data_IF_845115628305
#
_entry.id   IF_845115628305
#
_cell.length_a   1.000
_cell.length_b   1.000
_cell.length_c   1.000
_cell.angle_alpha   90.00
_cell.angle_beta   90.00
_cell.angle_gamma   90.00
#
_symmetry.space_group_name_H-M   'P 1'
#
loop_
_entity.id
_entity.type
_entity.pdbx_description
1 polymer ?
#
# COMPACT_ATOMS: atom_id res chain seq x y z
N UNK A 1 -55.97 -34.87 -59.39
CA UNK A 1 -55.44 -33.92 -59.79
C UNK A 1 -55.56 -32.33 -58.47
N UNK A 2 -53.90 -32.22 -58.92
CA UNK A 2 -53.94 -31.12 -57.55
C UNK A 2 -53.53 -31.54 -56.27
N UNK A 3 -52.05 -31.30 -55.81
CA UNK A 3 -51.18 -30.33 -55.30
C UNK A 3 -51.50 -30.08 -54.05
N UNK A 4 -50.57 -30.74 -52.93
CA UNK A 4 -49.53 -30.41 -52.39
C UNK A 4 -50.00 -29.61 -51.90
N UNK A 5 -49.55 -29.27 -50.01
CA UNK A 5 -48.77 -28.16 -49.53
C UNK A 5 -48.22 -28.92 -48.01
N UNK A 6 -47.31 -28.55 -48.07
CA UNK A 6 -46.24 -28.68 -46.84
C UNK A 6 -46.49 -28.13 -45.34
N UNK A 7 -46.34 -28.84 -44.40
CA UNK A 7 -46.05 -28.22 -43.22
C UNK A 7 -45.48 -29.12 -42.72
N UNK A 8 -44.56 -28.34 -41.78
CA UNK A 8 -42.97 -29.11 -41.05
C UNK A 8 -43.23 -29.35 -40.28
N UNK A 9 -43.17 -30.53 -39.91
CA UNK A 9 -42.95 -31.13 -38.31
C UNK A 9 -41.76 -30.51 -37.57
N UNK A 10 -41.87 -30.04 -36.63
CA UNK A 10 -40.76 -29.90 -35.25
C UNK A 10 -41.30 -30.91 -33.89
N UNK A 11 -40.07 -31.52 -33.73
CA UNK A 11 -40.41 -32.19 -32.58
C UNK A 11 -39.94 -31.49 -31.47
N UNK A 12 -40.80 -31.23 -30.63
CA UNK A 12 -40.72 -30.57 -28.98
C UNK A 12 -39.96 -31.41 -27.93
N UNK A 13 -38.37 -31.00 -27.94
CA UNK A 13 -37.90 -31.71 -27.54
C UNK A 13 -37.95 -30.72 -25.58
N UNK A 14 -38.12 -31.96 -25.01
CA UNK A 14 -38.64 -31.84 -23.43
C UNK A 14 -37.17 -31.61 -22.59
N UNK A 15 -37.09 -29.65 -22.13
CA UNK A 15 -36.40 -29.13 -21.22
C UNK A 15 -36.47 -29.68 -20.02
N UNK A 16 -35.09 -30.57 -19.22
CA UNK A 16 -34.88 -31.15 -18.27
C UNK A 16 -34.04 -29.57 -17.62
N UNK A 17 -34.55 -29.63 -16.69
CA UNK A 17 -33.93 -28.64 -15.79
C UNK A 17 -33.11 -28.80 -14.61
N UNK A 18 -31.84 -29.11 -14.67
CA UNK A 18 -31.07 -30.24 -14.02
C UNK A 18 -29.86 -28.31 -13.18
N UNK A 19 -31.14 -27.91 -11.94
CA UNK A 19 -30.41 -27.00 -11.37
C UNK A 19 -29.06 -27.27 -10.41
N UNK A 20 -27.55 -27.23 -11.49
CA UNK A 20 -26.50 -27.42 -10.86
C UNK A 20 -26.06 -26.34 -9.89
N UNK A 21 -26.23 -26.43 -8.78
CA UNK A 21 -25.49 -25.45 -7.33
C UNK A 21 -24.13 -26.00 -7.45
N UNK A 22 -23.13 -25.11 -8.34
CA UNK A 22 -21.64 -24.99 -8.37
C UNK A 22 -21.77 -24.48 -7.07
N UNK A 23 -21.04 -25.22 -6.17
CA UNK A 23 -20.24 -24.33 -4.92
C UNK A 23 -18.66 -23.60 -5.78
N UNK A 24 -18.21 -22.93 -6.45
CA UNK A 24 -16.86 -22.59 -6.61
C UNK A 24 -16.22 -22.65 -5.92
N UNK A 25 -15.08 -24.29 -5.73
CA UNK A 25 -13.91 -24.03 -4.87
C UNK A 25 -13.20 -23.92 -5.29
N UNK A 26 -12.03 -22.41 -4.31
CA UNK A 26 -10.87 -21.78 -4.99
C UNK A 26 -9.66 -23.14 -4.97
N UNK A 27 -9.28 -23.82 -6.16
CA UNK A 27 -7.82 -24.42 -5.66
C UNK A 27 -6.83 -23.46 -5.55
N UNK A 28 -5.96 -23.87 -4.33
CA UNK A 28 -4.57 -23.24 -3.97
C UNK A 28 -3.44 -23.64 -5.07
N UNK A 29 -3.24 -22.56 -5.82
CA UNK A 29 -1.91 -22.80 -6.59
C UNK A 29 -0.73 -23.17 -5.61
N UNK A 30 0.34 -23.97 -6.03
CA UNK A 30 1.14 -24.77 -5.06
C UNK A 30 1.87 -23.51 -5.46
N UNK A 31 2.33 -22.80 -4.48
CA UNK A 31 3.77 -21.59 -4.48
C UNK A 31 4.89 -22.26 -3.91
N UNK A 32 6.02 -21.98 -4.68
CA UNK A 32 7.44 -21.92 -4.63
C UNK A 32 7.70 -21.87 -3.22
N UNK A 33 7.95 -22.70 -2.54
CA UNK A 33 8.42 -22.51 -0.88
C UNK A 33 8.95 -21.58 -0.24
N UNK A 34 9.68 -20.81 -0.50
CA UNK A 34 10.74 -20.21 -0.40
C UNK A 34 10.39 -18.84 0.32
N UNK A 35 9.35 -18.20 -0.39
CA UNK A 35 9.02 -17.00 -0.35
C UNK A 35 7.68 -16.52 -0.78
N UNK A 36 6.56 -16.65 -0.22
CA UNK A 36 5.24 -16.20 -0.36
C UNK A 36 4.72 -15.08 -1.45
N UNK A 37 5.32 -13.60 -1.47
CA UNK A 37 5.33 -12.87 -2.33
C UNK A 37 6.39 -13.12 -3.69
N UNK A 38 7.07 -14.02 -4.01
CA UNK A 38 8.06 -14.17 -4.94
C UNK A 38 8.49 -13.42 -5.43
N UNK A 39 9.64 -13.11 -4.27
CA UNK A 39 10.80 -12.07 -4.98
C UNK A 39 11.73 -12.14 -5.56
N UNK A 40 12.50 -11.82 -6.28
CA UNK A 40 13.12 -11.89 -7.28
C UNK A 40 13.48 -10.71 -7.50
N UNK A 41 15.04 -10.54 -8.10
CA UNK A 41 16.06 -9.28 -8.55
C UNK A 41 15.22 -8.03 -9.19
N UNK A 42 14.20 -8.47 -10.40
CA UNK A 42 13.78 -7.59 -11.08
C UNK A 42 12.81 -7.13 -10.25
N UNK A 43 12.44 -5.28 -10.93
CA UNK A 43 11.09 -4.94 -10.69
C UNK A 43 10.31 -5.90 -10.71
N UNK A 44 9.29 -6.07 -10.23
CA UNK A 44 7.54 -6.57 -9.68
C UNK A 44 6.58 -5.76 -9.72
N UNK A 45 6.72 -4.37 -9.59
CA UNK A 45 6.01 -3.56 -9.60
C UNK A 45 4.89 -3.33 -10.66
N UNK A 46 3.43 -3.69 -10.56
CA UNK A 46 2.69 -3.41 -11.53
C UNK A 46 1.21 -2.14 -11.17
N UNK A 47 1.43 -1.04 -11.77
CA UNK A 47 0.56 -0.04 -11.38
C UNK A 47 -0.94 0.27 -12.60
N UNK A 48 -1.44 0.09 -11.61
CA UNK A 48 -2.99 0.13 -12.23
C UNK A 48 -3.76 1.48 -11.70
N UNK A 49 -3.91 2.67 -12.65
CA UNK A 49 -4.80 3.75 -12.60
C UNK A 49 -6.30 3.88 -12.84
N UNK A 50 -7.15 4.76 -12.28
CA UNK A 50 -8.59 4.53 -13.02
C UNK A 50 -8.29 5.40 -13.95
N UNK A 51 -9.33 5.50 -14.69
CA UNK A 51 -9.40 6.27 -16.19
C UNK A 51 -9.25 7.51 -16.63
N UNK A 52 -9.62 8.08 -15.04
CA UNK A 52 -9.50 9.73 -15.08
C UNK A 52 -8.19 10.21 -14.00
N UNK A 53 -7.22 9.18 -14.24
CA UNK A 53 -6.37 9.62 -13.84
C UNK A 53 -5.08 9.77 -14.96
N UNK A 54 -4.58 11.22 -15.19
CA UNK A 54 -3.32 11.48 -16.33
C UNK A 54 -2.14 10.28 -15.88
N UNK A 55 -1.70 10.13 -17.48
CA UNK A 55 -0.19 9.51 -17.91
C UNK A 55 0.35 9.95 -17.00
N UNK A 56 0.17 11.12 -16.77
CA UNK A 56 1.47 12.50 -16.40
C UNK A 56 1.55 11.56 -14.31
N UNK A 57 0.12 11.60 -14.10
CA UNK A 57 0.42 10.90 -12.38
C UNK A 57 0.75 9.58 -12.41
N UNK A 58 0.29 8.58 -13.55
CA UNK A 58 1.04 7.37 -13.65
C UNK A 58 2.38 6.75 -13.73
N UNK A 59 3.19 7.57 -14.87
CA UNK A 59 4.30 7.92 -14.93
C UNK A 59 5.26 8.34 -13.69
N UNK A 60 4.67 9.24 -13.00
CA UNK A 60 5.06 9.97 -11.86
C UNK A 60 5.05 8.83 -10.62
N UNK A 61 4.07 7.87 -10.57
CA UNK A 61 3.95 6.99 -9.32
C UNK A 61 5.15 6.13 -9.78
N UNK A 62 4.76 5.18 -10.82
CA UNK A 62 5.83 4.35 -11.58
C UNK A 62 7.22 4.41 -11.36
N UNK A 63 7.75 5.72 -11.78
CA UNK A 63 9.07 6.13 -11.66
C UNK A 63 9.75 5.94 -9.70
N UNK A 64 8.58 6.51 -9.18
CA UNK A 64 8.82 6.79 -7.33
C UNK A 64 8.99 5.31 -7.22
N UNK A 65 7.92 4.56 -7.50
CA UNK A 65 8.53 2.92 -7.39
C UNK A 65 9.21 2.39 -7.96
N UNK A 66 9.61 2.42 -9.08
CA UNK A 66 11.36 2.27 -9.90
C UNK A 66 12.18 2.29 -8.89
N UNK A 67 12.60 3.49 -8.74
CA UNK A 67 12.93 4.56 -7.58
C UNK A 67 13.61 3.50 -6.16
N UNK A 68 12.10 3.13 -5.73
CA UNK A 68 12.08 2.73 -4.13
C UNK A 68 12.88 1.19 -3.80
N UNK A 69 12.42 0.44 -5.79
CA UNK A 69 12.89 -1.02 -5.29
C UNK A 69 14.46 -1.21 -5.81
N UNK A 70 14.86 -0.08 -6.58
CA UNK A 70 16.45 0.42 -6.53
C UNK A 70 17.46 0.69 -5.67
N UNK A 71 16.76 1.14 -4.52
CA UNK A 71 17.20 1.97 -3.29
C UNK A 71 17.00 0.94 -2.37
N UNK A 72 15.97 -0.28 -1.96
CA UNK A 72 16.30 -1.08 -1.00
C UNK A 72 15.70 -2.29 -1.48
N UNK A 73 15.68 -2.79 -2.68
CA UNK A 73 15.27 -4.36 -3.13
C UNK A 73 13.96 -4.48 -3.59
N UNK A 74 13.36 -5.17 -3.93
CA UNK A 74 12.46 -5.63 -4.73
C UNK A 74 11.39 -6.36 -3.36
N UNK A 75 10.18 -5.69 -2.65
CA UNK A 75 9.82 -7.31 -1.91
C UNK A 75 8.80 -8.00 -2.92
N UNK A 76 9.13 -8.58 -4.28
CA UNK A 76 8.36 -9.46 -4.57
C UNK A 76 7.09 -9.05 -5.36
N UNK A 77 6.27 -9.58 -5.53
CA UNK A 77 4.76 -9.20 -6.42
C UNK A 77 4.34 -8.04 -5.74
N UNK A 78 4.06 -6.69 -6.40
CA UNK A 78 3.44 -5.48 -5.70
C UNK A 78 2.34 -4.96 -7.04
N UNK A 79 1.42 -4.87 -6.28
CA UNK A 79 0.11 -3.81 -6.99
C UNK A 79 0.26 -2.42 -6.50
N UNK A 80 -0.05 -1.25 -7.19
CA UNK A 80 -0.33 -0.27 -6.92
C UNK A 80 -1.60 0.19 -7.72
N UNK A 81 -2.67 0.56 -6.71
CA UNK A 81 -3.58 1.07 -7.46
C UNK A 81 -4.50 2.41 -7.00
N UNK A 82 -4.20 3.21 -8.23
CA UNK A 82 -4.23 4.77 -8.46
C UNK A 82 -6.09 5.02 -8.39
N UNK A 83 -6.69 5.63 -7.37
CA UNK A 83 -8.12 6.30 -7.85
C UNK A 83 -7.73 7.53 -8.23
N UNK A 84 -8.65 8.04 -9.62
CA UNK A 84 -9.01 9.59 -9.19
C UNK A 84 -9.91 10.19 -8.87
N UNK A 85 -10.59 11.53 -9.21
CA UNK A 85 -11.76 11.69 -8.50
C UNK A 85 -13.25 11.32 -8.80
N UNK A 86 -13.45 10.39 -10.19
CA UNK A 86 -14.85 9.91 -10.81
C UNK A 86 -14.85 8.56 -9.84
N UNK A 87 -16.44 8.62 -10.14
CA UNK A 87 -16.66 7.70 -9.25
C UNK A 87 -16.85 6.42 -9.81
N UNK A 88 -17.73 6.81 -11.38
CA UNK A 88 -17.30 5.75 -12.17
C UNK A 88 -16.12 5.31 -13.06
N UNK A 89 -15.08 6.11 -13.05
CA UNK A 89 -13.60 5.30 -13.25
C UNK A 89 -13.22 4.39 -12.00
N UNK A 90 -13.46 4.94 -10.73
CA UNK A 90 -12.86 3.82 -9.68
C UNK A 90 -13.92 3.02 -9.89
N UNK A 91 -15.27 2.93 -9.71
CA UNK A 91 -16.16 1.27 -9.93
C UNK A 91 -15.47 0.28 -11.00
N UNK A 92 -15.35 1.36 -12.55
CA UNK A 92 -13.93 0.34 -13.37
C UNK A 92 -12.98 -0.44 -13.11
N UNK A 93 -12.24 0.62 -12.21
CA UNK A 93 -10.99 -0.16 -11.98
C UNK A 93 -11.11 -1.12 -10.49
N UNK A 94 -12.32 -0.56 -9.85
CA UNK A 94 -12.26 -2.16 -8.68
C UNK A 94 -13.11 -3.25 -9.50
N UNK A 95 -13.64 -3.46 -10.38
CA UNK A 95 -14.45 -4.42 -11.34
C UNK A 95 -12.75 -4.89 -12.39
N UNK A 96 -11.70 -3.98 -12.22
CA UNK A 96 -10.75 -5.31 -13.46
C UNK A 96 -9.76 -5.07 -12.17
N UNK A 97 -10.18 -5.18 -11.09
CA UNK A 97 -9.19 -5.39 -9.41
C UNK A 97 -9.76 -6.94 -9.68
N UNK A 98 -11.30 -6.95 -9.24
CA UNK A 98 -12.39 -7.94 -8.81
C UNK A 98 -12.13 -9.30 -9.94
N UNK A 99 -12.23 -8.81 -11.05
CA UNK A 99 -11.81 -10.00 -12.61
C UNK A 99 -10.54 -10.53 -12.21
N UNK A 100 -9.38 -9.99 -12.24
CA UNK A 100 -7.54 -10.44 -12.11
C UNK A 100 -8.20 -11.08 -10.64
N UNK A 101 -9.06 -10.74 -9.55
CA UNK A 101 -8.91 -11.70 -8.59
C UNK A 101 -9.34 -13.16 -8.93
N UNK A 102 -10.67 -13.00 -9.53
CA UNK A 102 -11.25 -14.16 -9.77
C UNK A 102 -10.37 -15.20 -10.55
N UNK A 103 -10.09 -14.25 -11.96
CA UNK A 103 -9.35 -15.34 -12.64
C UNK A 103 -8.38 -15.92 -11.70
N UNK A 104 -7.82 -15.56 -11.16
CA UNK A 104 -6.54 -16.37 -9.93
C UNK A 104 -6.96 -16.88 -9.06
N UNK A 105 -8.46 -17.39 -8.61
CA UNK A 105 -9.01 -18.04 -7.57
C UNK A 105 -8.50 -17.54 -6.58
N UNK A 106 -7.84 -15.81 -6.45
CA UNK A 106 -7.74 -15.24 -4.88
C UNK A 106 -9.45 -14.92 -4.25
N UNK A 107 -10.52 -14.74 -5.00
CA UNK A 107 -11.46 -14.40 -4.08
C UNK A 107 -13.06 -14.39 -5.09
N UNK A 108 -13.89 -14.93 -4.43
CA UNK A 108 -15.50 -14.92 -5.36
C UNK A 108 -15.56 -13.24 -6.13
N UNK A 109 -16.40 -13.17 -6.82
CA UNK A 109 -16.43 -11.91 -7.52
C UNK A 109 -17.41 -10.87 -6.13
N UNK A 110 -17.94 -11.64 -5.47
CA UNK A 110 -18.97 -11.12 -4.40
C UNK A 110 -18.09 -10.46 -3.42
N UNK A 111 -17.21 -11.00 -2.75
CA UNK A 111 -16.43 -10.97 -1.43
C UNK A 111 -15.69 -9.69 -2.21
N UNK A 112 -14.91 -9.43 -3.41
CA UNK A 112 -14.00 -8.98 -4.00
C UNK A 112 -14.89 -7.51 -3.82
N UNK A 113 -16.13 -7.41 -4.84
CA UNK A 113 -17.03 -6.25 -4.92
C UNK A 113 -17.02 -5.90 -3.59
N UNK A 114 -17.56 -6.26 -2.20
CA UNK A 114 -17.39 -6.03 -1.30
C UNK A 114 -16.25 -5.38 -0.53
N UNK A 115 -15.85 -5.60 -0.47
CA UNK A 115 -13.92 -5.56 -0.44
C UNK A 115 -13.73 -4.06 -1.14
N UNK A 116 -14.56 -3.77 -2.35
CA UNK A 116 -13.84 -2.74 -2.97
C UNK A 116 -14.93 -1.56 -2.38
N UNK A 117 -15.75 -1.65 -1.99
CA UNK A 117 -16.92 -0.66 -1.25
C UNK A 117 -16.71 -0.65 0.12
N UNK A 118 -15.64 -1.39 0.78
CA UNK A 118 -15.24 -0.97 2.36
C UNK A 118 -15.39 0.24 2.17
N UNK A 119 -15.98 0.77 3.49
CA UNK A 119 -15.60 2.32 3.83
C UNK A 119 -13.90 2.45 4.28
N UNK A 120 -13.28 1.79 5.50
CA UNK A 120 -12.46 1.37 5.86
C UNK A 120 -11.50 0.54 4.83
N UNK A 121 -10.91 1.36 3.69
CA UNK A 121 -10.08 0.87 2.83
C UNK A 121 -10.28 0.38 1.63
N UNK A 122 -11.74 0.67 1.20
CA UNK A 122 -12.30 -0.35 -0.22
C UNK A 122 -11.84 1.09 -1.42
N UNK A 123 -11.90 0.35 -2.96
CA UNK A 123 -11.32 1.70 -3.63
C UNK A 123 -12.35 2.71 -3.59
N UNK A 124 -13.27 2.87 -3.30
CA UNK A 124 -14.51 3.80 -3.18
C UNK A 124 -14.06 5.21 -2.00
N UNK A 125 -13.50 4.07 -1.36
CA UNK A 125 -12.99 4.92 0.12
C UNK A 125 -11.93 6.04 -0.81
N UNK A 126 -10.60 5.43 -1.20
CA UNK A 126 -10.09 6.33 -1.70
C UNK A 126 -10.40 7.26 -3.13
N UNK A 127 -11.41 7.02 -3.57
CA UNK A 127 -11.65 7.91 -4.77
C UNK A 127 -12.38 8.88 -3.97
N UNK A 128 -13.16 8.93 -2.80
CA UNK A 128 -14.18 9.74 -2.26
C UNK A 128 -13.19 10.87 -1.80
N UNK A 129 -11.86 10.37 -1.14
CA UNK A 129 -10.81 11.33 -0.55
C UNK A 129 -10.57 12.42 -1.70
N UNK A 130 -10.25 11.55 -2.95
CA UNK A 130 -9.90 12.69 -3.72
C UNK A 130 -10.69 13.87 -4.30
N UNK A 131 -11.81 13.10 -4.36
CA UNK A 131 -13.16 14.08 -4.75
C UNK A 131 -13.24 15.31 -3.86
N UNK A 132 -13.58 15.09 -2.67
CA UNK A 132 -13.67 15.68 -1.76
C UNK A 132 -12.61 16.47 -1.32
N UNK A 133 -11.42 16.17 -1.82
CA UNK A 133 -10.24 17.28 -1.43
C UNK A 133 -10.46 18.75 -2.79
N UNK A 134 -10.38 17.91 -3.77
CA UNK A 134 -11.27 18.93 -4.69
C UNK A 134 -12.08 19.63 -4.30
N UNK A 135 -13.17 19.16 -4.25
CA UNK A 135 -14.61 19.92 -4.26
C UNK A 135 -14.40 20.55 -2.94
N UNK A 136 -14.31 20.41 -1.99
CA UNK A 136 -13.39 21.41 -0.67
C UNK A 136 -12.33 22.18 -0.68
N UNK A 137 -11.85 21.87 -2.10
CA UNK A 137 -10.77 23.25 -1.96
C UNK A 137 -9.52 22.71 -0.69
N UNK A 138 -9.71 21.82 0.01
CA UNK A 138 -9.06 21.49 1.28
C UNK A 138 -8.08 20.25 0.95
N UNK A 139 -6.31 20.26 0.81
CA UNK A 139 -5.49 19.26 0.74
C UNK A 139 -6.23 18.25 1.54
N UNK A 140 -6.58 16.99 1.22
CA UNK A 140 -6.44 16.19 2.03
C UNK A 140 -5.95 14.78 0.50
N UNK A 141 -5.15 13.76 0.90
CA UNK A 141 -4.93 12.12 0.56
C UNK A 141 -5.06 11.32 1.25
N UNK A 142 -4.53 10.11 0.88
CA UNK A 142 -4.31 8.60 1.59
C UNK A 142 -3.82 7.52 0.82
N UNK A 143 -2.82 6.89 1.11
CA UNK A 143 -2.20 5.69 0.64
C UNK A 143 -2.12 4.68 1.67
N UNK A 144 -2.04 3.41 1.15
CA UNK A 144 -2.56 2.20 2.52
C UNK A 144 -1.72 1.04 1.97
N UNK A 145 -1.14 -0.26 2.45
CA UNK A 145 -0.81 -0.88 2.53
C UNK A 145 -2.46 -1.87 2.89
N UNK A 146 -2.97 -2.60 1.96
CA UNK A 146 -4.27 -3.21 1.81
C UNK A 146 -4.43 -4.54 2.03
N UNK A 147 -2.86 -5.59 1.90
CA UNK A 147 -2.87 -6.80 2.95
C UNK A 147 -2.77 -7.47 0.96
N UNK A 148 -3.04 -8.56 0.91
CA UNK A 148 -2.73 -9.52 -0.70
C UNK A 148 -1.64 -10.44 -0.13
N UNK A 149 -1.01 -10.28 1.50
CA UNK A 149 -0.03 -11.84 2.10
C UNK A 149 -0.85 -13.01 1.17
N UNK A 150 -2.17 -13.33 2.01
CA UNK A 150 -2.84 -14.23 1.49
C UNK A 150 -2.72 -15.34 0.19
N UNK A 151 -2.55 -13.91 -1.01
CA UNK A 151 -2.81 -14.60 -2.48
C UNK A 151 -1.21 -14.04 -2.65
N UNK A 152 0.16 -13.94 -1.99
CA UNK A 152 1.30 -13.87 -2.79
C UNK A 152 1.28 -12.61 -2.93
N UNK A 153 1.14 -11.36 -3.12
CA UNK A 153 1.60 -10.06 -3.09
C UNK A 153 1.10 -8.89 -2.30
N UNK A 154 1.95 -7.91 -2.59
CA UNK A 154 1.30 -6.63 -1.89
C UNK A 154 0.17 -5.85 -2.57
N UNK A 155 -0.69 -5.49 -2.14
CA UNK A 155 -1.89 -4.48 -2.30
C UNK A 155 -1.53 -2.90 -1.74
N UNK A 156 -0.79 -2.50 -2.94
CA UNK A 156 -1.24 -0.51 -2.55
C UNK A 156 -2.43 -0.39 -2.85
N UNK A 157 -3.11 0.81 -2.26
CA UNK A 157 -4.15 1.83 -3.02
C UNK A 157 -3.94 2.92 -2.23
N UNK A 158 -4.11 4.27 -3.31
CA UNK A 158 -4.06 5.48 -2.90
C UNK A 158 -5.18 6.15 -3.64
N UNK A 159 -5.68 7.23 -3.04
CA UNK A 159 -6.43 8.54 -3.89
C UNK A 159 -5.92 9.20 -4.76
N UNK A 160 -6.12 9.84 -5.23
CA UNK A 160 -5.52 10.90 -6.55
C UNK A 160 -4.00 11.41 -6.05
N UNK A 161 -2.84 11.18 -6.21
CA UNK A 161 -1.84 11.96 -5.76
C UNK A 161 -1.61 13.71 -6.29
N UNK A 162 -2.61 14.08 -4.98
CA UNK A 162 -2.79 15.75 -5.93
C UNK A 162 -1.88 16.32 -6.28
N UNK A 163 -0.39 16.16 -5.80
CA UNK A 163 0.77 17.02 -6.04
C UNK A 163 1.25 16.62 -7.38
N UNK A 164 1.47 15.49 -7.84
CA UNK A 164 1.47 15.06 -8.86
C UNK A 164 0.33 15.47 -10.27
N UNK A 165 -1.19 15.31 -9.57
CA UNK A 165 -2.15 15.76 -10.57
C UNK A 165 -1.82 17.29 -10.41
N UNK A 166 -0.97 18.01 -9.93
CA UNK A 166 -0.57 20.01 -9.93
C UNK A 166 -1.73 20.99 -9.67
N UNK A 167 -2.72 19.92 -8.58
CA UNK A 167 -4.12 20.98 -7.63
C UNK A 167 -3.64 21.19 -6.55
N UNK A 168 -4.13 21.95 -5.90
CA UNK A 168 -4.60 22.44 -5.06
C UNK A 168 -3.12 23.19 -3.89
N UNK A 169 -2.46 23.31 -4.59
CA UNK A 169 -0.85 23.88 -4.58
C UNK A 169 -0.35 22.94 -3.70
N UNK A 170 -0.27 21.40 -3.95
CA UNK A 170 0.47 20.81 -3.19
C UNK A 170 1.86 20.29 -4.22
N UNK A 171 3.13 20.01 -3.28
CA UNK A 171 4.21 19.68 -3.76
C UNK A 171 4.28 18.26 -4.49
N UNK A 172 4.65 17.78 -5.45
CA UNK A 172 4.79 16.44 -5.69
C UNK A 172 5.86 15.77 -5.11
N UNK A 173 7.03 16.30 -4.28
CA UNK A 173 7.53 15.75 -3.34
C UNK A 173 7.28 14.86 -2.29
N UNK A 174 5.98 15.31 -2.10
CA UNK A 174 5.07 14.83 -0.84
C UNK A 174 4.63 13.62 -1.47
N UNK A 175 4.21 13.42 -2.27
CA UNK A 175 3.62 11.90 -3.28
C UNK A 175 4.62 11.43 -3.56
N UNK A 176 5.62 11.67 -3.63
CA UNK A 176 7.17 10.64 -3.60
C UNK A 176 7.22 10.29 -2.40
N UNK A 177 6.92 10.88 -0.87
CA UNK A 177 7.62 10.77 0.12
C UNK A 177 6.10 9.63 0.67
N UNK A 178 5.08 9.87 0.07
CA UNK A 178 4.02 8.80 0.66
C UNK A 178 4.11 7.61 -0.09
N UNK A 179 4.83 7.42 -1.28
CA UNK A 179 4.60 6.24 -2.04
C UNK A 179 5.80 5.51 -1.53
N UNK A 180 7.37 6.41 -1.66
CA UNK A 180 8.28 6.04 -0.62
C UNK A 180 7.60 5.32 0.87
N UNK A 181 6.82 5.59 1.97
CA UNK A 181 6.76 4.99 2.66
C UNK A 181 5.67 3.88 2.69
N UNK A 182 4.79 4.01 1.89
CA UNK A 182 3.71 2.57 1.31
C UNK A 182 5.10 1.12 1.08
N UNK A 183 5.76 1.79 0.12
CA UNK A 183 6.72 0.54 -0.86
C UNK A 183 7.54 0.04 0.64
N UNK A 184 7.90 0.98 1.51
CA UNK A 184 8.37 0.63 2.96
C UNK A 184 7.73 -0.63 3.37
N UNK A 185 6.52 -0.26 3.73
CA UNK A 185 5.15 -1.38 4.35
C UNK A 185 5.32 -3.01 3.39
N UNK A 186 5.80 -2.77 2.27
CA UNK A 186 5.97 -3.88 1.60
C UNK A 186 7.45 -4.65 1.58
N UNK A 187 8.51 -3.83 2.06
CA UNK A 187 9.82 -4.30 2.49
C UNK A 187 9.46 -5.05 4.04
N UNK A 188 8.97 -4.13 4.74
CA UNK A 188 8.80 -4.65 6.37
C UNK A 188 8.37 -6.14 5.96
N UNK A 189 7.29 -5.98 5.50
CA UNK A 189 6.01 -7.89 5.20
C UNK A 189 6.74 -8.99 4.45
N UNK A 190 7.99 -8.43 3.01
CA UNK A 190 8.18 -9.35 2.54
C UNK A 190 9.58 -9.92 3.31
N UNK A 191 9.56 -10.09 4.26
CA UNK A 191 10.41 -10.77 5.21
C UNK A 191 9.62 -11.85 6.51
N UNK A 192 8.47 -11.84 5.78
CA UNK A 192 7.37 -12.81 6.69
C UNK A 192 6.66 -13.43 6.20
N UNK A 193 6.99 -15.27 6.14
CA UNK A 193 6.61 -15.84 4.94
C UNK A 193 4.73 -16.53 5.56
N UNK A 194 4.60 -16.09 6.93
CA UNK A 194 3.67 -16.96 7.06
C UNK A 194 2.39 -16.10 6.70
N UNK A 195 1.80 -16.62 6.08
CA UNK A 195 -0.11 -16.26 5.25
C UNK A 195 -0.93 -15.96 6.78
N UNK A 196 -0.69 -16.91 7.85
CA UNK A 196 -1.51 -16.44 9.35
C UNK A 196 -1.68 -14.87 9.25
N UNK A 197 -2.51 -14.00 9.52
CA UNK A 197 -2.71 -12.37 10.04
C UNK A 197 -2.81 -12.18 10.95
N UNK A 198 -2.54 -13.23 12.14
CA UNK A 198 -2.21 -12.74 13.72
C UNK A 198 -0.92 -12.96 13.93
N UNK A 199 -0.37 -14.04 13.56
CA UNK A 199 1.43 -14.17 13.15
C UNK A 199 1.49 -12.69 12.74
N UNK A 200 1.31 -12.63 11.02
CA UNK A 200 2.07 -11.72 10.53
C UNK A 200 2.21 -9.97 11.51
N UNK A 201 0.61 -10.16 11.70
CA UNK A 201 0.69 -8.55 13.01
C UNK A 201 1.27 -8.22 14.10
N UNK A 202 1.58 -9.90 14.50
CA UNK A 202 2.71 -9.52 15.90
C UNK A 202 3.99 -9.68 15.59
N UNK A 203 4.24 -10.30 14.32
CA UNK A 203 6.17 -10.17 13.64
C UNK A 203 6.37 -8.73 13.21
N UNK A 204 4.97 -7.90 12.92
CA UNK A 204 5.38 -6.55 11.98
C UNK A 204 5.78 -5.54 13.43
N UNK A 205 5.15 -6.06 14.72
CA UNK A 205 5.68 -5.40 15.63
C UNK A 205 4.79 -3.91 16.60
N UNK A 206 5.21 -3.31 17.08
CA UNK A 206 4.46 -2.18 17.42
C UNK A 206 4.05 -0.96 16.28
N UNK A 207 2.86 -0.34 16.58
CA UNK A 207 2.51 0.68 15.57
C UNK A 207 4.13 1.94 15.45
N UNK A 208 4.57 2.06 16.67
CA UNK A 208 4.89 3.36 16.36
C UNK A 208 6.61 2.46 15.27
N UNK A 209 7.00 1.68 15.30
CA UNK A 209 8.06 0.97 15.37
C UNK A 209 7.90 0.94 13.23
N UNK A 210 6.43 0.23 13.10
CA UNK A 210 6.14 -0.05 12.02
C UNK A 210 6.08 1.60 11.05
N UNK A 211 5.26 2.49 11.71
CA UNK A 211 4.77 3.92 10.90
C UNK A 211 6.40 4.33 11.05
N UNK A 212 6.69 4.27 12.22
CA UNK A 212 7.99 5.05 12.23
C UNK A 212 8.88 4.57 11.34
N UNK A 213 9.17 3.61 11.60
CA UNK A 213 10.47 3.52 10.28
C UNK A 213 9.85 3.32 8.67
N UNK A 214 8.46 3.63 8.17
CA UNK A 214 8.30 3.95 7.58
C UNK A 214 8.29 5.17 7.09
N UNK A 215 8.06 6.29 8.05
CA UNK A 215 8.44 8.32 7.88
C UNK A 215 9.93 8.04 7.79
N UNK A 216 10.88 7.25 8.73
CA UNK A 216 12.24 7.38 8.60
C UNK A 216 13.01 7.12 7.41
N UNK A 217 12.42 5.87 7.29
CA UNK A 217 13.24 5.22 5.42
C UNK A 217 12.11 6.68 4.53
N UNK A 218 11.37 6.95 4.23
CA UNK A 218 10.95 7.74 2.99
C UNK A 218 11.62 8.80 3.45
N UNK A 219 11.68 9.88 4.35
CA UNK A 219 12.07 11.27 5.24
C UNK A 219 13.90 11.36 4.17
N UNK A 220 14.37 10.29 4.71
CA UNK A 220 15.93 10.27 4.82
C UNK A 220 16.09 9.81 3.30
N UNK A 221 15.67 8.80 2.80
CA UNK A 221 15.84 8.54 1.28
C UNK A 221 15.28 9.53 0.29
N UNK A 222 14.09 9.87 0.50
CA UNK A 222 13.44 11.21 -0.35
C UNK A 222 14.56 12.44 -0.42
N UNK A 223 15.24 12.42 0.32
CA UNK A 223 16.07 13.32 0.50
C UNK A 223 17.47 13.30 -0.07
N UNK A 224 17.87 12.02 0.18
CA UNK A 224 19.29 11.92 -0.73
C UNK A 224 19.18 11.55 -2.22
N UNK A 225 17.68 11.00 -2.10
CA UNK A 225 17.17 10.94 -3.86
C UNK A 225 16.97 12.21 -4.38
N UNK A 226 16.54 12.94 -4.28
CA UNK A 226 16.43 14.70 -4.74
C UNK A 226 17.86 15.54 -4.72
N UNK A 227 19.06 15.23 -3.97
CA UNK A 227 19.66 15.62 -3.88
C UNK A 227 20.85 14.91 -4.70
N UNK A 228 20.86 13.72 -4.94
CA UNK A 228 21.58 12.93 -6.11
C UNK A 228 20.89 13.07 -7.57
N UNK A 229 19.52 13.63 -7.54
CA UNK A 229 18.53 13.75 -8.88
C UNK A 229 18.14 12.50 -9.48
N UNK A 230 18.24 11.41 -8.32
CA UNK A 230 17.41 10.22 -8.90
C UNK A 230 15.72 10.41 -8.59
N UNK A 231 15.37 10.83 -8.05
CA UNK A 231 14.04 11.88 -8.08
C UNK A 231 14.27 13.13 -8.34
N UNK A 232 12.99 13.47 -9.30
CA UNK A 232 13.10 14.75 -9.92
C UNK A 232 12.21 15.67 -8.65
N UNK A 233 13.09 17.18 -8.45
CA UNK A 233 12.20 17.44 -7.90
C UNK A 233 10.75 18.71 -8.59
N UNK A 234 9.56 18.70 -8.39
CA UNK A 234 8.65 18.90 -9.01
C UNK A 234 8.41 20.60 -9.08
N UNK A 235 8.58 21.48 -8.25
CA UNK A 235 8.64 22.39 -7.91
C UNK A 235 7.16 23.33 -8.44
N UNK A 236 6.21 22.86 -8.03
CA UNK A 236 5.23 22.78 -8.58
C UNK A 236 3.89 23.68 -7.49
N UNK A 237 4.39 24.07 -6.77
CA UNK A 237 4.04 24.29 -5.29
C UNK A 237 4.33 25.82 -4.88
N UNK A 238 3.45 27.09 -4.69
CA UNK A 238 4.08 28.26 -4.36
C UNK A 238 5.22 28.45 -3.41
N UNK A 239 5.42 27.16 -2.53
CA UNK A 239 6.40 26.92 -1.77
C UNK A 239 7.40 26.10 -1.70
N UNK A 240 8.46 26.28 -1.96
CA UNK A 240 9.90 25.24 -2.01
C UNK A 240 9.12 24.02 -1.11
N UNK A 241 9.65 23.12 -1.61
CA UNK A 241 9.69 21.85 -0.76
C UNK A 241 10.71 21.89 0.38
N UNK A 242 9.92 21.56 1.39
CA UNK A 242 10.89 21.98 2.97
C UNK A 242 12.51 20.77 2.96
N UNK A 243 13.10 21.67 3.57
CA UNK A 243 14.44 20.48 4.03
C UNK A 243 14.22 19.34 4.73
N UNK A 244 14.87 18.39 4.58
CA UNK A 244 14.59 17.28 5.72
C UNK A 244 14.72 17.90 7.17
N UNK A 245 15.97 18.47 7.52
CA UNK A 245 15.72 19.07 9.00
C UNK A 245 14.31 20.17 9.28
N UNK A 246 14.14 20.76 8.14
CA UNK A 246 12.80 21.63 8.67
C UNK A 246 11.29 20.29 8.68
N UNK A 247 11.30 19.41 7.85
CA UNK A 247 10.41 18.69 8.00
C UNK A 247 10.71 17.72 9.48
N UNK A 248 11.54 17.09 9.73
CA UNK A 248 11.76 16.26 11.13
C UNK A 248 11.61 17.25 12.67
N UNK A 249 12.16 18.52 12.18
CA UNK A 249 11.63 19.12 13.21
C UNK A 249 10.43 19.58 13.83
N UNK A 250 9.88 19.80 12.04
CA UNK A 250 7.94 20.02 12.32
C UNK A 250 7.72 18.85 13.39
N UNK A 251 8.13 17.53 13.18
CA UNK A 251 7.28 16.44 13.84
C UNK A 251 8.14 16.28 15.21
N UNK A 252 9.06 16.88 15.59
CA UNK A 252 9.74 16.68 16.55
C UNK A 252 8.38 18.14 17.78
N UNK A 253 8.37 18.93 16.97
CA UNK A 253 7.36 20.34 17.69
C UNK A 253 5.87 19.36 17.82
N UNK A 254 5.64 18.62 17.00
CA UNK A 254 4.44 17.93 17.47
C UNK A 254 4.49 16.64 18.43
N UNK A 255 5.55 16.19 18.73
CA UNK A 255 6.10 15.41 19.46
C UNK A 255 6.33 16.06 20.82
N UNK A 256 6.59 17.21 20.94
CA UNK A 256 6.76 17.90 22.37
C UNK A 256 5.79 18.56 22.98
N UNK A 257 4.57 19.23 21.23
CA UNK A 257 3.21 19.42 22.25
C UNK A 257 2.53 17.87 22.75
N UNK A 258 2.84 17.25 22.55
CA UNK A 258 1.83 15.91 22.94
C UNK A 258 2.54 15.35 24.18
N UNK A 259 3.02 15.49 24.37
CA UNK A 259 4.09 15.01 25.58
C UNK A 259 3.51 15.19 26.91
N UNK A 260 2.40 16.15 26.91
CA UNK A 260 2.33 16.26 28.65
C UNK A 260 1.03 15.77 28.26
N UNK A 261 0.06 15.45 27.16
CA UNK A 261 -1.58 14.93 26.92
C UNK A 261 -0.70 13.07 27.04
N UNK A 262 0.01 12.62 26.29
CA UNK A 262 0.30 11.38 25.76
C UNK A 262 0.84 10.73 26.77
N UNK A 263 0.07 9.04 27.24
CA UNK A 263 1.07 8.44 28.12
C UNK A 263 2.05 7.68 27.84
N UNK A 264 2.28 7.53 26.55
CA UNK A 264 3.82 7.15 25.82
C UNK A 264 4.03 7.83 24.68
N UNK A 265 5.28 8.28 24.38
CA UNK A 265 5.73 9.11 23.03
C UNK A 265 6.08 7.77 21.70
N UNK A 266 5.62 6.59 22.13
CA UNK A 266 5.66 5.58 21.51
C UNK A 266 4.60 4.14 21.88
N UNK A 267 3.47 5.02 20.28
CA UNK A 267 2.41 4.64 20.94
C UNK A 267 2.19 3.35 20.02
N UNK A 268 1.54 1.96 20.84
CA UNK A 268 1.28 0.63 20.11
C UNK A 268 -0.24 0.59 19.26
N UNK A 269 -0.79 1.73 19.12
CA UNK A 269 -2.21 1.33 18.80
C UNK A 269 -2.55 2.28 17.27
N UNK A 270 -3.25 1.78 16.74
CA UNK A 270 -3.72 3.19 15.83
C UNK A 270 -4.78 4.04 16.14
N UNK A 271 -5.77 3.33 17.00
CA UNK A 271 -6.89 3.77 18.05
C UNK A 271 -6.34 4.45 19.17
N UNK A 272 -6.18 5.68 18.99
CA UNK A 272 -5.55 6.73 19.91
C UNK A 272 -5.58 8.24 19.40
N UNK A 273 -6.31 8.63 20.33
CA UNK A 273 -5.98 10.42 20.18
C UNK A 273 -4.30 10.98 19.94
N UNK A 274 -2.89 9.88 20.38
CA UNK A 274 -1.86 9.83 20.43
C UNK A 274 -1.45 9.25 18.92
N UNK A 275 -2.53 8.23 18.36
CA UNK A 275 -1.58 7.87 16.95
C UNK A 275 -0.54 8.40 16.21
N UNK A 276 -0.74 9.97 15.95
CA UNK A 276 0.09 10.42 15.23
C UNK A 276 1.62 10.30 15.97
N UNK A 277 1.86 10.46 17.16
CA UNK A 277 3.45 10.10 17.87
C UNK A 277 3.71 8.57 17.27
N UNK A 278 2.98 7.69 16.60
CA UNK A 278 3.62 6.31 16.12
C UNK A 278 4.15 6.93 14.68
N UNK A 279 3.99 7.98 14.23
CA UNK A 279 4.75 8.66 12.55
C UNK A 279 5.68 9.38 12.98
N UNK A 280 5.21 10.45 13.79
CA UNK A 280 6.68 11.54 14.56
C UNK A 280 7.38 11.16 15.47
N UNK A 281 7.15 10.45 16.81
CA UNK A 281 7.89 10.02 17.79
C UNK A 281 8.17 8.89 17.28
N UNK A 282 7.87 7.90 16.30
CA UNK A 282 8.86 6.84 15.83
C UNK A 282 9.37 7.22 14.93
N UNK A 283 9.28 7.69 13.78
CA UNK A 283 10.20 8.11 12.76
C UNK A 283 11.59 9.02 13.89
N UNK A 284 11.41 9.53 14.56
CA UNK A 284 12.82 9.65 15.28
C UNK A 284 13.71 8.94 16.29
N UNK A 285 12.48 7.75 16.50
CA UNK A 285 12.83 7.35 17.43
C UNK A 285 13.77 5.23 16.39
N UNK A 286 13.30 5.57 15.19
CA UNK A 286 13.93 4.63 14.47
C UNK A 286 14.86 5.54 13.53
N UNK A 287 15.22 6.86 13.50
CA UNK A 287 16.23 7.84 12.91
C UNK A 287 17.47 7.67 13.94
N UNK A 288 16.99 7.51 15.04
CA UNK A 288 18.37 7.35 16.03
C UNK A 288 18.80 6.08 16.36
N UNK A 289 17.88 5.01 16.09
CA UNK A 289 18.54 4.08 15.97
C UNK A 289 19.18 3.45 14.69
N UNK A 290 19.20 3.55 13.33
CA UNK A 290 19.59 3.95 12.73
C UNK A 290 21.33 4.52 12.20
N UNK A 291 20.65 5.84 13.58
CA UNK A 291 22.25 6.46 13.30
C UNK A 291 23.32 6.01 14.28
N UNK A 292 22.72 4.91 15.12
CA UNK A 292 23.50 4.48 16.15
C UNK A 292 24.09 2.97 15.93
N UNK A 293 23.18 2.55 15.10
CA UNK A 293 23.40 1.21 14.63
C UNK A 293 23.45 0.56 12.96
N UNK A 294 23.90 1.94 12.01
CA UNK A 294 24.11 1.58 10.94
C UNK A 294 22.77 1.88 10.11
N UNK A 295 22.70 2.85 8.87
CA UNK A 295 21.76 2.89 7.99
C UNK A 295 20.83 1.66 7.58
N UNK A 296 21.44 1.34 6.64
CA UNK A 296 20.78 -0.38 6.55
C UNK A 296 20.77 -1.34 7.66
N UNK A 297 20.35 -1.00 9.28
CA UNK A 297 20.37 -1.84 10.07
C UNK A 297 18.95 -2.67 10.03
N UNK A 298 18.11 -2.19 9.84
CA UNK A 298 16.23 -2.66 9.55
C UNK A 298 16.97 -3.78 7.96
N UNK A 299 16.98 -3.59 7.46
CA UNK A 299 17.38 -3.92 6.03
C UNK A 299 18.12 -5.22 6.36
N UNK A 300 19.48 -5.24 6.61
CA UNK A 300 20.27 -6.26 6.89
C UNK A 300 20.10 -6.86 7.52
N UNK A 301 20.15 -6.43 9.03
CA UNK A 301 19.82 -7.50 10.78
C UNK A 301 18.61 -7.57 11.00
N UNK A 302 17.43 -6.24 10.98
CA UNK A 302 16.01 -6.48 11.65
C UNK A 302 15.35 -7.35 10.93
N UNK A 303 14.76 -6.82 10.01
CA UNK A 303 13.82 -7.60 9.39
C UNK A 303 13.83 -9.20 8.83
N UNK A 304 15.13 -9.43 8.05
CA UNK A 304 15.37 -10.55 8.16
C UNK A 304 15.64 -11.91 9.15
N UNK A 305 15.78 -11.10 10.26
CA UNK A 305 15.38 -12.13 11.63
C UNK A 305 13.96 -12.31 12.29
N UNK A 306 13.23 -11.62 11.76
CA UNK A 306 11.96 -11.24 12.88
C UNK A 306 11.36 -12.16 12.86
N UNK A 307 11.20 -13.10 11.81
CA UNK A 307 10.08 -14.19 11.73
C UNK A 307 10.58 -15.06 12.53
N UNK A 308 12.19 -15.58 12.22
CA UNK A 308 12.88 -16.59 12.76
C UNK A 308 13.13 -16.26 14.82
N UNK A 309 13.36 -15.41 15.12
CA UNK A 309 13.29 -14.44 16.19
C UNK A 309 12.29 -13.80 17.13
N UNK A 310 11.46 -14.01 16.46
CA UNK A 310 9.84 -12.72 17.25
C UNK A 310 10.04 -11.43 17.30
N UNK A 311 9.19 -10.34 17.32
CA UNK A 311 9.74 -9.06 17.09
C UNK A 311 10.80 -8.42 17.93
N UNK A 312 10.29 -8.92 19.50
CA UNK A 312 10.61 -8.42 20.78
C UNK A 312 12.56 -8.62 20.89
N UNK A 313 12.56 -9.97 20.76
CA UNK A 313 13.31 -10.75 20.65
C UNK A 313 14.89 -10.03 19.47
N UNK A 314 14.32 -9.72 18.76
CA UNK A 314 15.03 -9.36 17.31
C UNK A 314 14.91 -7.79 17.56
N UNK A 315 14.46 -7.53 18.21
CA UNK A 315 14.83 -5.60 18.59
C UNK A 315 15.95 -6.06 19.90
N UNK A 316 16.06 -6.63 21.02
CA UNK A 316 16.76 -6.73 21.61
C UNK A 316 18.24 -7.10 21.16
N UNK A 317 18.30 -7.82 20.15
CA UNK A 317 19.23 -8.60 19.49
C UNK A 317 19.78 -7.66 18.59
N UNK A 318 18.67 -6.70 18.06
CA UNK A 318 19.86 -5.77 16.97
C UNK A 318 20.27 -4.45 17.51
N UNK A 319 19.43 -3.90 18.27
CA UNK A 319 19.95 -2.81 19.37
C UNK A 319 20.33 -2.55 20.93
N UNK A 320 20.07 -4.10 20.82
CA UNK A 320 20.82 -4.16 22.28
C UNK A 320 19.77 -3.53 23.72
N UNK A 321 18.82 -3.29 23.65
CA UNK A 321 18.09 -2.72 24.18
C UNK A 321 16.38 -3.33 24.30
N UNK A 322 15.49 -3.15 25.53
CA UNK A 322 14.15 -3.39 25.27
C UNK A 322 13.47 -2.15 24.07
N UNK A 323 12.50 -2.72 23.78
CA UNK A 323 11.46 -1.42 22.74
C UNK A 323 10.96 -1.21 23.77
N UNK A 324 10.23 -1.24 24.68
CA UNK A 324 10.06 -0.35 25.60
C UNK A 324 10.47 -0.12 27.19
#
# INVERSE_FOLDING_TARGET
MHTLSRVAMVPLFLLMFTTVSGQETVSRSAQDPTNIFGVEKRNQTEVFVASDVSRKVEQAVKDTLAVAVDTWGSSGRFEYWVLGTDRAAAVELASAFCARRVARGHMTRRDCLNDSQNKDHGFLSYQEIGAQALASGMPRGSAGHNGGAQWGFHRMTSSLPLGFAGVLNIAGEGEQVTILHEYWHSMQNAFIQTPDHKKRRSLMGPVWFIEGSAVAMAEINASRLWASGKLPKWNNASHPWRSLEQRMTNKMKLVQEKREMCTTLLPDSYDSECRQLAYDSGGWAIAYLMNKFGQDVLLKSFHPNVEKLGWEACFKKTFGQSSA
#
